data_IF_615222612404
#
_entry.id   IF_615222612404
#
_cell.length_a   1.000
_cell.length_b   1.000
_cell.length_c   1.000
_cell.angle_alpha   90.00
_cell.angle_beta   90.00
_cell.angle_gamma   90.00
#
_symmetry.space_group_name_H-M   'P 1'
#
loop_
_entity.id
_entity.type
_entity.pdbx_description
1 polymer ?
#
# COMPACT_ATOMS: atom_id res chain seq x y z
N UNK A 1 -1.24 -22.84 -5.40
CA UNK A 1 -2.15 -21.93 -6.10
C UNK A 1 -2.03 -20.45 -6.09
N UNK A 2 -2.29 -19.94 -7.00
CA UNK A 2 -1.94 -18.74 -7.35
C UNK A 2 -2.18 -18.01 -6.44
N UNK A 3 -0.72 -17.02 -5.89
CA UNK A 3 -0.99 -16.30 -4.81
C UNK A 3 -1.53 -14.78 -5.25
N UNK A 4 -2.63 -14.10 -5.22
CA UNK A 4 -3.07 -12.91 -5.58
C UNK A 4 -2.03 -11.53 -4.55
N UNK A 5 -1.15 -11.39 -4.90
CA UNK A 5 -0.25 -9.64 -4.22
C UNK A 5 -0.99 -8.16 -4.99
N UNK A 6 -1.16 -7.53 -4.49
CA UNK A 6 -1.24 -5.80 -4.59
C UNK A 6 -0.39 -5.93 -4.56
N UNK A 7 0.58 -4.76 -6.46
CA UNK A 7 1.71 -3.75 -5.62
C UNK A 7 0.63 -2.39 -5.56
N UNK A 8 0.99 -1.35 -4.99
CA UNK A 8 0.63 -0.37 -5.04
C UNK A 8 1.36 0.71 -4.55
N UNK A 9 0.63 1.88 -4.54
CA UNK A 9 1.38 3.18 -5.01
C UNK A 9 0.22 3.85 -4.39
N UNK A 10 0.55 4.67 -3.12
CA UNK A 10 -0.24 5.79 -2.34
C UNK A 10 0.83 7.04 -2.19
N UNK A 11 0.23 8.00 -2.59
CA UNK A 11 0.99 9.32 -2.49
C UNK A 11 -0.36 10.16 -1.69
N UNK A 12 0.71 11.36 -0.27
CA UNK A 12 0.43 12.26 -0.16
C UNK A 12 -0.44 13.21 -0.96
N UNK A 13 -1.25 14.26 -0.32
CA UNK A 13 -1.54 15.38 -0.84
C UNK A 13 -0.78 16.39 -1.97
N UNK A 14 -0.66 17.01 -2.70
CA UNK A 14 -0.04 17.75 -3.69
C UNK A 14 0.16 18.70 -2.38
N UNK A 15 -0.76 19.58 -1.97
CA UNK A 15 -0.29 20.28 -0.91
C UNK A 15 0.92 20.49 0.36
N UNK A 16 0.77 19.60 0.82
CA UNK A 16 1.75 18.61 2.03
C UNK A 16 3.00 18.69 1.87
N UNK A 17 3.21 17.41 0.81
CA UNK A 17 4.72 16.98 0.84
C UNK A 17 4.77 16.45 -0.99
N UNK A 18 4.22 15.80 -1.71
CA UNK A 18 4.19 15.38 -2.66
C UNK A 18 4.76 14.06 -2.75
N UNK A 19 4.53 12.93 -1.99
CA UNK A 19 5.54 11.86 -1.06
C UNK A 19 4.59 10.73 -2.05
N UNK A 20 5.24 9.45 -2.30
CA UNK A 20 5.06 8.75 -3.35
C UNK A 20 5.04 7.64 -2.14
N UNK A 21 4.78 6.42 -1.91
CA UNK A 21 5.08 5.41 -0.95
C UNK A 21 4.57 4.01 -1.97
N UNK A 22 5.75 3.11 -2.42
CA UNK A 22 5.41 1.62 -2.83
C UNK A 22 5.42 0.63 -2.00
N UNK A 23 4.73 -0.03 -2.29
CA UNK A 23 4.69 -1.74 -0.94
C UNK A 23 3.95 -2.32 -1.85
N UNK A 24 3.67 -3.51 -1.26
CA UNK A 24 3.14 -5.28 -1.41
C UNK A 24 2.24 -5.66 -0.50
N UNK A 25 0.80 -6.32 -0.93
CA UNK A 25 0.09 -6.86 -0.01
C UNK A 25 -0.87 -7.64 -0.75
N UNK A 26 -1.24 -8.21 0.24
CA UNK A 26 -2.59 -9.57 0.05
C UNK A 26 -3.84 -8.92 0.41
N UNK A 27 -3.77 -7.95 0.98
CA UNK A 27 -5.44 -7.51 0.93
C UNK A 27 -4.91 -5.66 0.99
N UNK A 28 -5.23 -5.55 -0.11
CA UNK A 28 -5.30 -3.50 -0.10
C UNK A 28 -6.12 -2.57 0.34
N UNK A 29 -7.04 -3.30 0.74
CA UNK A 29 -8.08 -2.28 1.48
C UNK A 29 -7.82 -2.29 2.66
N UNK A 30 -7.46 -3.21 3.88
CA UNK A 30 -7.15 -3.51 4.77
C UNK A 30 -5.47 -2.43 4.94
N UNK A 31 -4.47 -2.88 4.22
CA UNK A 31 -2.96 -1.90 4.05
C UNK A 31 -3.75 -0.52 4.32
N UNK A 32 -4.79 -0.09 3.00
CA UNK A 32 -5.14 1.47 3.12
C UNK A 32 -5.40 1.68 4.12
N UNK A 33 -6.35 1.00 4.94
CA UNK A 33 -6.90 1.59 6.32
C UNK A 33 -5.65 0.92 7.38
N UNK A 34 -4.77 0.35 7.52
CA UNK A 34 -3.67 0.18 8.09
C UNK A 34 -2.35 1.62 8.23
N UNK A 35 -2.58 2.12 6.98
CA UNK A 35 -1.74 3.19 6.18
C UNK A 35 -2.24 4.57 6.64
N UNK A 36 -3.04 4.89 7.18
CA UNK A 36 -4.08 5.86 7.36
C UNK A 36 -4.87 6.00 8.62
N UNK A 37 -5.13 5.07 9.58
CA UNK A 37 -5.80 5.05 10.55
C UNK A 37 -5.04 3.85 11.86
N UNK A 38 -4.32 3.15 11.47
CA UNK A 38 -4.10 1.77 12.34
C UNK A 38 -2.54 1.65 12.75
N UNK A 39 -1.75 1.63 12.06
CA UNK A 39 -0.32 1.67 11.98
C UNK A 39 0.13 2.98 12.69
N UNK A 40 0.70 2.89 13.94
CA UNK A 40 1.15 3.86 15.12
C UNK A 40 2.25 4.30 15.16
N UNK A 41 3.28 3.65 14.44
CA UNK A 41 4.67 3.48 14.21
C UNK A 41 5.03 3.88 12.72
N UNK A 42 6.18 3.97 12.33
CA UNK A 42 6.64 3.87 11.06
C UNK A 42 6.64 5.29 9.98
N UNK A 43 7.77 4.90 8.93
CA UNK A 43 7.66 6.42 8.14
C UNK A 43 5.75 7.11 7.32
N UNK A 44 5.11 5.85 7.11
CA UNK A 44 3.97 6.37 6.65
C UNK A 44 2.96 7.13 7.38
N UNK A 45 3.10 7.00 8.99
CA UNK A 45 2.08 7.19 9.96
C UNK A 45 2.06 9.20 9.94
N UNK A 46 3.33 9.47 9.75
CA UNK A 46 3.99 10.94 9.75
C UNK A 46 2.98 12.07 8.42
N UNK A 47 2.94 11.15 7.42
CA UNK A 47 2.55 11.57 6.52
C UNK A 47 0.98 11.49 5.91
N UNK A 48 0.24 10.88 6.78
CA UNK A 48 -1.12 11.07 6.42
C UNK A 48 -1.57 12.24 6.14
N UNK A 49 -3.16 12.21 5.61
CA UNK A 49 -4.04 11.24 4.73
C UNK A 49 -2.95 10.41 3.37
N UNK A 50 -3.23 9.70 3.17
CA UNK A 50 -2.57 9.26 2.03
C UNK A 50 -3.95 8.44 1.22
N UNK A 51 -3.25 8.65 -0.35
CA UNK A 51 -4.55 8.34 -1.08
C UNK A 51 -4.01 7.62 -1.95
N UNK A 52 -4.54 6.60 -2.71
CA UNK A 52 -4.00 5.41 -3.51
C UNK A 52 -4.07 5.75 -4.98
N UNK A 53 -2.71 6.26 -5.69
CA UNK A 53 -2.33 6.16 -6.59
C UNK A 53 -2.02 5.64 -7.60
N UNK A 54 -1.64 4.32 -7.73
CA UNK A 54 -1.65 3.15 -8.72
C UNK A 54 -1.68 2.00 -7.77
N UNK A 55 -2.21 0.99 -8.75
CA UNK A 55 -2.14 -0.37 -7.90
C UNK A 55 -2.45 -1.24 -9.30
N UNK A 56 -1.74 -2.34 -8.98
CA UNK A 56 -1.67 -3.36 -9.75
C UNK A 56 -1.66 -5.13 -9.30
N UNK A 57 -2.77 -5.86 -9.56
CA UNK A 57 -2.58 -7.54 -9.34
C UNK A 57 -1.58 -8.16 -9.91
N UNK A 58 -0.59 -8.94 -9.52
CA UNK A 58 0.51 -9.32 -9.69
C UNK A 58 -0.21 -11.35 -9.34
N UNK A 59 -0.24 -11.92 -10.30
CA UNK A 59 -0.63 -13.24 -10.45
C UNK A 59 0.76 -13.90 -10.50
N UNK A 60 1.12 -14.84 -9.68
CA UNK A 60 2.36 -16.05 -9.64
C UNK A 60 2.03 -17.16 -9.15
N UNK A 61 2.30 -18.17 -9.78
CA UNK A 61 2.37 -19.12 -9.62
C UNK A 61 3.47 -19.42 -8.33
N UNK A 62 2.38 -19.72 -7.30
CA UNK A 62 3.18 -20.27 -6.17
C UNK A 62 4.40 -21.34 -5.82
N UNK A 63 5.57 -20.75 -5.69
CA UNK A 63 6.16 -22.37 -5.39
C UNK A 63 5.63 -22.97 -4.34
N UNK A 64 5.46 -24.41 -4.69
CA UNK A 64 5.06 -24.82 -3.35
C UNK A 64 6.18 -25.28 -2.45
N UNK A 65 6.34 -24.54 -1.17
CA UNK A 65 7.13 -25.46 -0.29
C UNK A 65 7.36 -26.51 -0.01
#
# INVERSE_FOLDING_TARGET
MYGNRHLYCIRTLPKKSNIFYTGFTSNLIKRFHDHNSFNLTGFTVKHRPWIVFYTEINIYPEKKS
#
